data_IF_279823946198
#
_entry.id   IF_279823946198
#
_cell.length_a   1.000
_cell.length_b   1.000
_cell.length_c   1.000
_cell.angle_alpha   90.00
_cell.angle_beta   90.00
_cell.angle_gamma   90.00
#
_symmetry.space_group_name_H-M   'P 1'
#
loop_
_entity.id
_entity.type
_entity.pdbx_description
1 polymer ?
#
# COMPACT_ATOMS: atom_id res chain seq x y z
N UNK A 1 -8.45 -18.66 33.31
CA UNK A 1 -8.20 -18.71 31.85
C UNK A 1 -6.87 -18.39 31.70
N UNK A 2 -5.89 -19.92 31.13
CA UNK A 2 -5.00 -19.44 31.23
C UNK A 2 -4.96 -19.47 29.70
N UNK A 3 -4.26 -18.27 28.84
CA UNK A 3 -4.52 -18.38 27.82
C UNK A 3 -2.83 -19.41 27.27
N UNK A 4 -2.85 -20.64 26.62
CA UNK A 4 -1.96 -20.99 26.14
C UNK A 4 -0.93 -20.79 25.22
N UNK A 5 0.32 -20.35 25.46
CA UNK A 5 1.75 -20.12 24.84
C UNK A 5 1.27 -20.39 23.09
N UNK A 6 0.87 -21.38 23.27
CA UNK A 6 0.53 -21.82 21.28
C UNK A 6 -0.33 -21.16 20.98
N UNK A 7 -1.26 -20.38 21.68
CA UNK A 7 -1.77 -19.43 20.98
C UNK A 7 -1.53 -18.30 20.71
N UNK A 8 -0.98 -17.43 21.55
CA UNK A 8 -0.04 -16.26 21.54
C UNK A 8 0.92 -16.37 20.25
N UNK A 9 1.85 -17.37 20.26
CA UNK A 9 2.79 -17.72 19.31
C UNK A 9 2.04 -17.60 18.01
N UNK A 10 0.76 -18.02 17.42
CA UNK A 10 -0.01 -18.48 16.44
C UNK A 10 -0.64 -17.29 16.47
N UNK A 11 -1.04 -16.38 16.99
CA UNK A 11 -1.72 -15.23 16.49
C UNK A 11 -0.52 -13.77 16.12
N UNK A 12 0.80 -14.07 16.80
CA UNK A 12 1.80 -13.46 16.49
C UNK A 12 2.42 -13.61 15.42
N UNK A 13 2.22 -15.22 14.65
CA UNK A 13 2.65 -15.41 13.67
C UNK A 13 1.66 -14.52 12.38
N UNK A 14 0.36 -14.77 12.40
CA UNK A 14 -0.72 -14.29 11.24
C UNK A 14 -0.44 -12.68 11.30
N UNK A 15 -0.33 -12.62 12.53
CA UNK A 15 -0.21 -10.77 12.43
C UNK A 15 0.91 -10.13 12.31
N UNK A 16 2.01 -10.50 12.31
CA UNK A 16 3.06 -10.60 11.24
C UNK A 16 2.79 -10.99 9.23
N UNK A 17 2.22 -11.60 9.28
CA UNK A 17 2.28 -11.83 7.70
C UNK A 17 1.34 -10.83 7.22
N UNK A 18 0.50 -10.83 8.10
CA UNK A 18 -0.87 -9.41 7.77
C UNK A 18 0.21 -8.01 7.33
N UNK A 19 0.59 -7.24 8.09
CA UNK A 19 1.52 -6.47 8.28
C UNK A 19 2.64 -6.39 6.84
N UNK A 20 2.94 -7.61 6.60
CA UNK A 20 3.98 -7.57 5.34
C UNK A 20 3.20 -7.51 3.71
N UNK A 21 2.02 -7.67 4.01
CA UNK A 21 1.08 -7.28 2.91
C UNK A 21 0.48 -5.99 2.73
N UNK A 22 0.77 -5.38 3.71
CA UNK A 22 0.16 -3.36 3.77
C UNK A 22 1.62 -2.50 3.77
N UNK A 23 2.49 -3.36 3.73
CA UNK A 23 4.32 -2.79 3.65
C UNK A 23 4.74 -2.80 2.01
N UNK A 24 4.58 -1.41 2.11
CA UNK A 24 5.37 -1.41 0.23
C UNK A 24 7.03 -1.81 0.03
N UNK A 25 6.63 -2.16 -1.11
CA UNK A 25 8.14 -3.19 -1.23
C UNK A 25 8.78 -1.72 -2.18
N UNK A 26 9.33 -0.74 -1.68
CA UNK A 26 10.36 0.13 -2.59
C UNK A 26 10.87 -0.11 -3.66
N UNK A 27 11.56 -1.86 -3.25
CA UNK A 27 12.86 -2.24 -4.76
C UNK A 27 11.89 -1.90 -5.69
N UNK A 28 10.17 -2.76 -5.94
CA UNK A 28 10.01 -3.19 -6.96
C UNK A 28 9.13 -2.05 -7.87
N UNK A 29 8.89 -0.83 -6.33
CA UNK A 29 8.20 0.30 -6.75
C UNK A 29 8.59 1.50 -7.09
N UNK A 30 10.23 1.59 -6.62
CA UNK A 30 11.10 2.97 -7.21
C UNK A 30 10.53 3.20 -8.34
N UNK A 31 10.64 2.81 -9.23
CA UNK A 31 10.67 3.00 -10.80
C UNK A 31 9.44 3.68 -11.26
N UNK A 32 7.78 2.78 -10.88
CA UNK A 32 6.83 3.36 -11.09
C UNK A 32 6.35 4.55 -10.29
N UNK A 33 6.68 4.52 -9.00
CA UNK A 33 6.20 5.48 -8.10
C UNK A 33 7.01 6.91 -8.09
N UNK A 34 8.36 6.62 -8.67
CA UNK A 34 9.19 8.22 -8.79
C UNK A 34 8.35 8.58 -10.19
N UNK A 35 8.47 7.48 -11.26
CA UNK A 35 7.70 8.08 -12.57
C UNK A 35 6.28 8.57 -12.51
N UNK A 36 5.52 8.22 -11.76
CA UNK A 36 4.20 8.86 -11.18
C UNK A 36 4.05 9.97 -10.29
N UNK A 37 4.88 10.42 -9.73
CA UNK A 37 5.16 11.89 -8.86
C UNK A 37 5.95 12.94 -9.53
N UNK A 38 6.66 12.56 -10.26
CA UNK A 38 7.51 13.47 -11.63
C UNK A 38 6.10 13.56 -12.68
N UNK A 39 5.34 12.87 -13.25
CA UNK A 39 4.16 13.01 -13.85
C UNK A 39 3.11 14.19 -13.18
N UNK A 40 3.10 13.94 -11.73
CA UNK A 40 2.19 14.45 -10.80
C UNK A 40 0.84 14.12 -10.66
N UNK A 41 0.94 12.34 -11.11
CA UNK A 41 -0.66 11.64 -11.45
C UNK A 41 -0.83 10.91 -10.02
N UNK A 42 -0.12 10.74 -9.02
CA UNK A 42 -0.33 10.81 -7.64
C UNK A 42 -0.13 11.73 -6.48
N UNK A 43 0.09 13.45 -6.97
CA UNK A 43 0.15 14.08 -5.97
C UNK A 43 -1.06 14.66 -5.69
N UNK A 44 -1.62 14.27 -4.70
CA UNK A 44 -2.86 14.28 -4.55
C UNK A 44 -3.16 14.00 -2.78
N UNK A 45 -4.43 14.29 -2.49
CA UNK A 45 -4.52 13.47 -0.91
C UNK A 45 -6.07 12.06 -1.67
N UNK A 46 -6.28 11.41 -1.21
CA UNK A 46 -6.71 10.20 -1.74
C UNK A 46 -7.38 9.75 -0.67
N UNK A 47 -7.43 10.01 0.69
CA UNK A 47 -8.19 10.30 1.55
C UNK A 47 -9.42 10.03 1.65
N UNK A 48 -9.98 11.02 0.68
CA UNK A 48 -11.45 11.43 0.11
C UNK A 48 -11.60 10.55 -1.57
N UNK A 49 -11.89 9.44 -0.92
CA UNK A 49 -12.31 8.41 -2.60
C UNK A 49 -13.58 8.89 -3.33
N UNK A 50 -14.38 10.41 -2.42
CA UNK A 50 -15.45 10.62 -3.31
C UNK A 50 -15.22 11.90 -4.54
N UNK A 51 -14.41 12.73 -4.12
CA UNK A 51 -13.50 13.83 -4.90
C UNK A 51 -12.28 13.77 -5.24
N UNK A 52 -12.02 12.60 -5.33
CA UNK A 52 -10.45 12.44 -5.83
C UNK A 52 -9.93 12.28 -6.92
N UNK A 53 -9.65 13.38 -7.65
CA UNK A 53 -9.11 14.04 -8.95
C UNK A 53 -8.20 13.90 -9.53
N UNK A 54 -7.28 13.18 -9.02
CA UNK A 54 -6.27 12.10 -9.72
C UNK A 54 -6.25 11.06 -9.28
N UNK A 55 -7.05 10.05 -8.55
CA UNK A 55 -7.44 8.89 -8.38
C UNK A 55 -6.99 8.21 -9.41
N UNK A 56 -7.83 7.93 -10.76
CA UNK A 56 -7.75 7.31 -11.98
C UNK A 56 -6.26 7.70 -12.29
N UNK A 57 -5.71 8.70 -12.74
CA UNK A 57 -4.61 9.17 -13.25
C UNK A 57 -3.36 8.22 -12.61
N UNK A 58 -3.22 8.30 -11.31
CA UNK A 58 -2.49 7.82 -10.12
C UNK A 58 -2.50 5.73 -10.43
N UNK A 59 -3.99 5.51 -10.37
CA UNK A 59 -4.29 4.21 -10.92
C UNK A 59 -3.52 3.69 -12.07
N UNK A 60 -4.21 4.52 -12.88
CA UNK A 60 -3.72 3.99 -14.68
C UNK A 60 -1.93 4.09 -14.47
N UNK A 61 -1.15 4.62 -14.19
CA UNK A 61 0.04 5.34 -14.20
C UNK A 61 0.81 4.05 -13.38
N UNK A 62 0.46 3.12 -12.45
CA UNK A 62 0.74 2.55 -11.19
C UNK A 62 0.56 0.70 -12.09
N UNK A 63 -0.64 0.98 -12.53
CA UNK A 63 -1.16 -0.22 -13.62
C UNK A 63 -0.88 -1.04 -13.02
N UNK A 64 -0.63 -2.27 -12.75
CA UNK A 64 -0.68 -3.62 -12.72
C UNK A 64 -0.03 -3.65 -11.00
N UNK A 65 1.10 -2.94 -10.65
CA UNK A 65 1.54 -2.69 -9.80
C UNK A 65 0.49 -1.77 -8.25
N UNK A 66 -0.59 -1.43 -8.84
CA UNK A 66 -1.23 -0.68 -7.57
C UNK A 66 -1.56 -1.21 -6.50
N UNK A 67 -1.81 -2.74 -6.76
CA UNK A 67 -2.36 -3.06 -5.14
C UNK A 67 -0.81 -3.26 -4.13
N UNK A 68 0.11 -3.27 -5.34
CA UNK A 68 1.85 -3.45 -4.14
C UNK A 68 2.54 -1.67 -4.08
N UNK A 69 2.64 -1.20 -4.79
CA UNK A 69 2.91 0.60 -4.73
C UNK A 69 1.77 1.50 -4.15
N UNK A 70 0.51 1.14 -4.06
CA UNK A 70 -0.41 2.05 -4.09
C UNK A 70 0.06 2.78 -2.45
N UNK A 71 0.59 2.09 -1.54
CA UNK A 71 1.07 2.28 -0.17
C UNK A 71 2.37 2.86 -0.14
N UNK A 72 3.40 2.95 -0.98
CA UNK A 72 4.29 3.73 -1.07
C UNK A 72 3.98 5.24 -1.36
N UNK A 73 2.68 5.63 -1.99
CA UNK A 73 2.12 6.72 -1.96
C UNK A 73 1.66 6.98 -1.10
N UNK A 74 0.74 6.57 -0.28
CA UNK A 74 0.20 6.47 1.15
C UNK A 74 -1.42 7.06 0.62
N UNK A 75 -1.71 6.53 -0.58
CA UNK A 75 -3.11 6.26 -1.69
C UNK A 75 -3.36 5.13 -1.72
N UNK A 76 -3.36 4.06 -0.96
CA UNK A 76 -4.56 3.22 -1.00
C UNK A 76 -5.95 3.87 -0.24
#
# INVERSE_FOLDING_TARGET
MRIPYTLITLVLSVACLYVMVEACNEQICASPVSRCQLIQACDCDMSDKKNCSCCHNCQLCLAQLYSECCSCVGKC
#
